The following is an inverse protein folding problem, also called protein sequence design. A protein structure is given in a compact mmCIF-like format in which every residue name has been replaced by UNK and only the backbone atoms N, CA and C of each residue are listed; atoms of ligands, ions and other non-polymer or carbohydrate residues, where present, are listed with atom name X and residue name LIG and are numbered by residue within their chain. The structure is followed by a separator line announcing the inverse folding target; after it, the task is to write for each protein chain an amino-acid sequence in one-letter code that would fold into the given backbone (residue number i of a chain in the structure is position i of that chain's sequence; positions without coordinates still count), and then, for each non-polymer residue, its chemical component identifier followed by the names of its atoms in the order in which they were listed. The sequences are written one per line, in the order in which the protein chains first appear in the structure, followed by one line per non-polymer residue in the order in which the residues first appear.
data_IF_269884589514
#
_entry.id   IF_269884589514
#
_cell.length_a   1.000
_cell.length_b   1.000
_cell.length_c   1.000
_cell.angle_alpha   90.00
_cell.angle_beta   90.00
_cell.angle_gamma   90.00
#
_symmetry.space_group_name_H-M   'P 1'
#
loop_
_entity.id
_entity.type
_entity.pdbx_description
1 polymer ?
#
# COMPACT_ATOMS: atom_id res chain seq x y z
N UNK A 1 -21.62 -21.71 -3.65
CA UNK A 1 -19.97 -20.79 -2.82
C UNK A 1 -20.19 -19.94 -3.03
N UNK A 2 -19.78 -19.59 -0.91
CA UNK A 2 -19.47 -18.49 -0.99
C UNK A 2 -18.10 -17.93 -1.04
N UNK A 3 -17.35 -17.27 -2.12
CA UNK A 3 -15.65 -17.51 -2.17
C UNK A 3 -16.03 -16.12 -1.23
N UNK A 4 -14.53 -16.80 -0.45
CA UNK A 4 -14.47 -16.03 1.48
C UNK A 4 -13.68 -15.46 0.84
N UNK A 5 -13.64 -14.11 0.71
CA UNK A 5 -12.42 -12.69 0.17
C UNK A 5 -12.06 -12.51 1.37
N UNK A 6 -10.21 -13.12 0.87
CA UNK A 6 -9.08 -13.00 2.16
C UNK A 6 -8.56 -11.79 2.14
N UNK A 7 -9.51 -10.65 1.83
CA UNK A 7 -9.37 -9.45 2.46
C UNK A 7 -8.51 -9.21 3.74
N UNK A 8 -7.53 -8.62 3.46
CA UNK A 8 -7.08 -7.86 5.13
C UNK A 8 -6.49 -6.86 5.25
N UNK A 9 -6.73 -5.88 6.27
CA UNK A 9 -6.47 -4.82 6.57
C UNK A 9 -5.78 -4.42 8.10
N UNK A 10 -3.98 -3.42 7.14
CA UNK A 10 -3.96 -3.02 8.50
C UNK A 10 -3.73 -1.28 8.45
N UNK A 11 -3.99 -0.48 9.78
CA UNK A 11 -4.73 0.73 9.90
C UNK A 11 -3.33 1.13 10.71
N UNK A 12 -2.93 2.42 10.88
CA UNK A 12 -2.17 3.42 11.33
C UNK A 12 -2.14 3.11 13.15
N UNK A 13 -3.50 2.78 13.43
CA UNK A 13 -4.01 2.44 14.54
C UNK A 13 -3.56 1.34 15.43
N UNK A 14 -3.48 0.32 14.58
CA UNK A 14 -3.18 -1.66 15.02
C UNK A 14 -1.82 -1.56 15.95
N UNK A 15 -1.94 -2.33 16.75
CA UNK A 15 -1.37 -2.68 18.05
C UNK A 15 -0.14 -3.32 17.53
N UNK A 16 1.01 -3.14 16.85
CA UNK A 16 2.23 -3.54 15.85
C UNK A 16 3.25 -4.02 17.01
N UNK A 17 3.20 -3.89 18.19
CA UNK A 17 3.74 -4.51 19.13
C UNK A 17 5.89 -3.98 18.69
N UNK A 18 4.99 -2.45 18.96
CA UNK A 18 6.62 -2.05 18.60
C UNK A 18 7.47 -2.44 16.77
N UNK A 19 6.58 -2.63 16.40
CA UNK A 19 7.29 -2.40 14.81
C UNK A 19 6.67 -1.10 14.69
N UNK A 20 7.21 -0.32 13.36
CA UNK A 20 6.74 0.83 12.65
C UNK A 20 7.26 1.12 11.10
N UNK A 21 6.25 1.51 10.20
CA UNK A 21 6.14 1.72 9.33
C UNK A 21 7.10 2.80 8.73
N UNK A 22 8.36 2.85 8.11
CA UNK A 22 9.64 4.18 7.91
C UNK A 22 8.64 5.37 7.03
N UNK A 23 7.81 5.15 5.95
CA UNK A 23 7.36 6.05 5.22
C UNK A 23 5.61 6.32 5.69
N UNK A 24 5.44 5.97 6.55
CA UNK A 24 4.07 5.71 7.05
C UNK A 24 3.66 5.92 8.55
N UNK A 25 3.87 7.67 8.72
CA UNK A 25 3.79 7.92 10.03
C UNK A 25 2.44 8.12 10.71
N UNK A 26 2.10 7.64 12.31
CA UNK A 26 0.77 7.28 12.27
C UNK A 26 -0.21 8.38 12.34
N UNK A 27 0.25 9.70 12.59
CA UNK A 27 -0.48 10.77 11.88
C UNK A 27 -1.42 11.27 10.86
N UNK A 28 -0.76 10.46 10.00
CA UNK A 28 -1.56 10.33 8.54
C UNK A 28 -2.66 9.46 8.29
N UNK A 29 -3.27 8.18 9.69
CA UNK A 29 -4.19 7.82 9.78
C UNK A 29 -4.34 6.65 8.34
N UNK A 30 -3.36 6.77 7.73
CA UNK A 30 -3.27 5.48 6.48
C UNK A 30 -3.85 3.92 7.23
N UNK A 31 -3.96 3.58 5.59
CA UNK A 31 -4.42 2.12 6.11
C UNK A 31 -3.74 1.02 5.05
N UNK A 32 -3.61 0.33 4.55
CA UNK A 32 -2.94 -0.94 4.18
C UNK A 32 -3.53 -2.00 3.58
N UNK A 33 -4.44 -2.04 2.24
CA UNK A 33 -5.79 -3.33 2.29
C UNK A 33 -4.74 -4.20 1.26
N UNK A 34 -5.09 -5.40 1.77
CA UNK A 34 -4.16 -6.62 0.79
C UNK A 34 -5.72 -7.05 0.13
N UNK A 35 -5.57 -7.65 -1.14
CA UNK A 35 -6.87 -8.66 -1.67
C UNK A 35 -5.90 -9.40 -2.86
N UNK A 36 -6.96 -10.70 -3.21
CA UNK A 36 -6.20 -11.21 -4.07
C UNK A 36 -6.01 -10.78 -5.07
N UNK A 37 -4.98 -10.54 -5.84
CA UNK A 37 -4.56 -10.49 -7.32
C UNK A 37 -5.87 -10.96 -8.64
N UNK A 38 -6.38 -12.03 -8.43
CA UNK A 38 -7.97 -12.82 -9.44
C UNK A 38 -8.86 -11.90 -8.90
N UNK A 39 -9.00 -11.65 -7.86
CA UNK A 39 -10.09 -10.93 -7.62
C UNK A 39 -9.96 -9.71 -8.29
N UNK A 40 -9.28 -8.53 -7.87
CA UNK A 40 -8.92 -7.47 -8.71
C UNK A 40 -8.77 -7.37 -10.23
N UNK A 41 -8.28 -8.52 -10.92
CA UNK A 41 -8.20 -8.68 -12.20
C UNK A 41 -9.48 -9.41 -12.78
N UNK A 42 -10.10 -10.03 -12.48
CA UNK A 42 -11.45 -10.16 -12.92
C UNK A 42 -12.66 -8.99 -12.86
N UNK A 43 -11.95 -8.00 -11.47
CA UNK A 43 -12.81 -6.71 -10.94
C UNK A 43 -12.71 -5.74 -12.21
N UNK A 44 -11.57 -5.50 -13.00
CA UNK A 44 -10.88 -4.88 -13.77
C UNK A 44 -11.19 -5.42 -15.11
N UNK A 45 -11.46 -6.52 -15.38
CA UNK A 45 -12.31 -7.35 -16.42
C UNK A 45 -13.70 -7.29 -16.98
N UNK A 46 -14.47 -7.38 -15.89
CA UNK A 46 -15.81 -7.15 -15.85
C UNK A 46 -16.46 -5.60 -15.61
N UNK A 47 -15.22 -4.79 -16.11
CA UNK A 47 -15.70 -3.43 -15.79
C UNK A 47 -15.69 -2.84 -17.24
N UNK A 48 -16.97 -2.47 -17.89
CA UNK A 48 -16.84 -2.15 -18.75
C UNK A 48 -16.10 -0.98 -18.93
N UNK A 49 -16.17 -1.03 -20.44
CA UNK A 49 -15.08 -0.19 -21.65
C UNK A 49 -15.22 1.38 -21.41
N UNK A 50 -14.27 1.98 -20.16
CA UNK A 50 -13.90 3.12 -20.07
C UNK A 50 -14.96 4.00 -20.10
N UNK A 51 -16.48 4.18 -19.68
CA UNK A 51 -16.45 5.54 -19.12
C UNK A 51 -16.05 6.70 -18.05
N UNK A 52 -16.21 7.80 -17.85
CA UNK A 52 -15.22 8.45 -17.11
C UNK A 52 -15.08 7.92 -15.34
N UNK A 53 -14.24 7.35 -14.92
CA UNK A 53 -13.98 6.81 -13.52
C UNK A 53 -14.83 8.37 -12.88
N UNK A 54 -15.65 6.95 -12.31
CA UNK A 54 -16.70 7.86 -11.51
C UNK A 54 -15.79 8.27 -10.06
N UNK A 55 -15.56 9.27 -9.22
CA UNK A 55 -14.87 9.38 -8.04
C UNK A 55 -15.26 8.83 -6.92
N UNK A 56 -16.26 7.94 -6.90
CA UNK A 56 -16.92 7.23 -5.53
C UNK A 56 -16.02 5.82 -5.20
N UNK A 57 -15.13 5.55 -6.26
CA UNK A 57 -14.13 4.33 -5.95
C UNK A 57 -12.74 5.39 -5.64
N UNK A 58 -12.63 5.72 -4.15
CA UNK A 58 -11.23 6.07 -3.59
C UNK A 58 -10.07 5.33 -4.35
N UNK A 59 -9.45 6.51 -4.95
CA UNK A 59 -8.03 6.21 -5.80
C UNK A 59 -7.01 5.78 -4.35
N UNK A 60 -5.97 4.20 -4.82
CA UNK A 60 -5.41 4.05 -3.70
C UNK A 60 -4.12 5.25 -3.85
N UNK A 61 -3.64 5.51 -2.87
CA UNK A 61 -2.26 6.55 -2.51
C UNK A 61 -1.36 5.92 -3.32
N UNK A 62 -1.08 4.90 -2.90
CA UNK A 62 0.00 3.68 -3.93
C UNK A 62 -0.32 2.57 -3.99
N UNK A 63 -0.39 1.81 -5.16
CA UNK A 63 -0.66 0.20 -5.24
C UNK A 63 0.77 -0.59 -5.17
N UNK A 64 0.79 -1.69 -5.26
CA UNK A 64 1.61 -2.88 -5.76
C UNK A 64 1.36 -4.11 -5.34
N UNK A 65 2.41 -4.86 -6.40
CA UNK A 65 1.98 -6.26 -6.06
C UNK A 65 2.82 -7.13 -5.78
N UNK A 66 2.23 -8.21 -4.10
CA UNK A 66 2.85 -8.67 -3.95
C UNK A 66 2.56 -9.98 -3.88
N UNK A 67 3.45 -11.27 -3.87
CA UNK A 67 2.93 -12.86 -4.53
C UNK A 67 1.80 -13.34 -5.28
N UNK A 68 0.80 -12.80 -4.33
CA UNK A 68 -0.59 -13.48 -4.99
C UNK A 68 -1.64 -12.41 -4.51
N UNK A 69 -0.94 -10.95 -4.30
CA UNK A 69 -2.03 -10.47 -3.66
C UNK A 69 -1.73 -9.14 -4.33
N UNK A 70 -2.48 -7.97 -4.10
CA UNK A 70 -2.22 -6.37 -4.65
C UNK A 70 -2.60 -5.82 -3.22
N UNK A 71 -1.88 -4.84 -2.97
CA UNK A 71 -1.55 -3.96 -1.57
C UNK A 71 -1.94 -2.75 -2.32
N UNK A 72 -2.49 -1.98 -1.41
CA UNK A 72 -3.45 -0.76 -1.89
C UNK A 72 -3.18 0.03 -0.48
N UNK A 73 -2.56 1.45 -0.38
CA UNK A 73 -1.94 2.23 0.27
C UNK A 73 -3.12 3.22 0.15
N UNK A 74 -4.04 3.84 1.23
CA UNK A 74 -4.40 4.58 1.52
C UNK A 74 -3.96 5.69 2.30
N UNK A 75 -4.09 7.15 2.17
CA UNK A 75 -3.87 7.98 3.13
C UNK A 75 -5.00 9.25 2.76
N UNK A 76 -5.69 8.95 3.56
CA UNK A 76 -6.91 10.12 3.67
C UNK A 76 -5.95 12.13 3.01
N UNK A 77 -6.82 12.18 2.09
CA UNK A 77 -6.54 13.16 1.68
C UNK A 77 -5.28 13.75 0.38
N UNK A 78 -4.54 12.48 0.61
CA UNK A 78 -3.16 12.17 -0.18
C UNK A 78 -2.98 11.46 -1.55
N UNK A 79 -2.95 12.49 -2.64
CA UNK A 79 -2.65 11.34 -3.92
C UNK A 79 -1.40 11.00 -3.43
N UNK A 80 -0.85 10.40 -4.81
CA UNK A 80 0.35 9.32 -5.34
C UNK A 80 1.36 10.73 -4.95
N UNK A 81 1.26 12.13 -5.52
CA UNK A 81 2.46 12.73 -6.02
C UNK A 81 2.94 13.55 -4.89
N UNK A 82 1.81 13.82 -4.22
CA UNK A 82 1.71 14.25 -2.71
C UNK A 82 2.98 13.52 -2.18
N UNK A 83 2.33 11.82 -1.71
CA UNK A 83 3.31 11.07 -0.81
C UNK A 83 4.57 11.25 -1.42
N UNK A 84 4.81 10.82 -2.47
CA UNK A 84 6.43 10.76 -3.38
C UNK A 84 6.99 12.22 -3.09
N UNK A 85 6.31 13.14 -2.81
CA UNK A 85 6.70 14.46 -2.35
C UNK A 85 7.02 14.45 -1.24
N UNK A 86 6.25 13.76 0.02
CA UNK A 86 6.62 14.31 1.03
C UNK A 86 7.47 13.10 1.84
N UNK A 87 7.52 11.59 0.83
CA UNK A 87 8.51 10.93 1.15
C UNK A 87 10.09 10.68 0.96
N UNK A 88 9.95 11.67 -0.05
CA UNK A 88 11.34 11.93 -1.12
C UNK A 88 11.51 10.50 -1.76
N UNK A 89 10.56 9.81 -2.30
CA UNK A 89 10.22 8.81 -2.97
C UNK A 89 10.16 8.81 -4.52
N UNK A 90 10.75 8.38 -5.35
CA UNK A 90 11.10 8.17 -6.45
C UNK A 90 10.66 7.11 -6.71
N UNK A 91 9.80 6.70 -7.80
CA UNK A 91 9.12 5.74 -8.60
C UNK A 91 10.27 5.90 -10.12
N UNK A 92 10.27 4.18 -10.17
CA UNK A 92 11.49 3.75 -11.44
C UNK A 92 10.99 2.61 -11.86
N UNK A 93 10.45 2.99 -13.28
CA UNK A 93 10.21 2.14 -14.12
C UNK A 93 10.80 1.55 -15.31
N UNK A 94 12.42 1.67 -14.65
CA UNK A 94 13.50 1.53 -15.57
C UNK A 94 13.49 0.12 -16.02
N UNK A 95 13.44 -0.81 -14.76
CA UNK A 95 13.26 -2.40 -14.36
C UNK A 95 12.37 -2.61 -14.84
N UNK A 96 10.92 -2.33 -15.46
CA UNK A 96 9.83 -2.49 -15.07
C UNK A 96 8.92 -2.76 -13.76
N UNK A 97 7.65 -3.16 -13.88
CA UNK A 97 6.61 -2.54 -13.19
C UNK A 97 6.67 -3.96 -11.69
N UNK A 98 7.33 -4.89 -11.99
CA UNK A 98 7.41 -6.16 -11.57
C UNK A 98 8.49 -5.84 -10.07
N UNK A 99 9.54 -5.03 -10.93
CA UNK A 99 11.00 -4.93 -10.03
C UNK A 99 10.58 -3.81 -8.73
N UNK A 100 9.46 -2.74 -9.43
CA UNK A 100 9.05 -1.12 -8.68
C UNK A 100 8.34 -1.87 -7.61
N UNK A 101 7.06 -3.16 -7.63
CA UNK A 101 6.55 -3.28 -7.17
C UNK A 101 7.07 -4.31 -6.10
N UNK A 102 8.63 -5.04 -6.32
CA UNK A 102 9.20 -5.75 -5.67
C UNK A 102 10.43 -4.56 -4.63
N UNK A 103 9.90 -3.55 -5.20
CA UNK A 103 10.81 -2.64 -4.00
C UNK A 103 9.89 -1.78 -3.23
N UNK A 104 8.74 -1.94 -3.45
CA UNK A 104 7.55 -0.68 -2.79
C UNK A 104 7.58 -1.91 -1.61
N UNK A 105 7.05 -3.12 -2.31
CA UNK A 105 7.43 -4.43 -1.18
C UNK A 105 7.89 -4.23 -0.10
N UNK A 106 9.57 -4.05 -0.18
CA UNK A 106 10.27 -4.06 1.03
C UNK A 106 10.19 -3.12 1.79
N UNK A 107 10.36 -1.48 1.42
CA UNK A 107 10.24 -0.45 1.83
C UNK A 107 8.86 -0.15 2.37
N UNK A 108 7.82 -0.46 2.15
CA UNK A 108 6.56 -0.13 3.00
C UNK A 108 6.26 -2.20 4.00
N UNK A 109 7.70 -2.16 4.33
CA UNK A 109 7.53 -3.65 5.37
C UNK A 109 7.46 -2.63 6.88
N UNK A 110 6.73 -2.77 8.12
CA UNK A 110 6.92 -2.96 9.01
C UNK A 110 8.68 -2.91 9.17
N UNK A 111 9.06 -2.44 10.42
CA UNK A 111 10.18 -2.92 10.69
C UNK A 111 10.53 -2.62 12.50
N UNK A 112 11.18 -2.72 12.81
CA UNK A 112 11.59 -2.97 14.17
C UNK A 112 12.73 -2.01 14.34
N UNK A 113 13.23 -1.00 15.44
CA UNK A 113 14.17 -0.52 15.55
C UNK A 113 14.95 -0.58 16.97
N UNK A 114 15.97 -0.68 16.74
CA UNK A 114 16.51 -1.04 18.05
C UNK A 114 17.71 -0.01 18.45
N UNK A 115 18.04 0.57 19.74
CA UNK A 115 19.12 1.38 20.01
C UNK A 115 20.12 0.85 21.07
N UNK A 116 21.28 0.87 21.18
CA UNK A 116 22.19 0.76 22.67
C UNK A 116 21.83 2.24 23.05
N UNK A 117 21.54 3.09 24.13
CA UNK A 117 21.61 3.95 24.78
C UNK A 117 22.88 3.83 26.06
N UNK A 118 23.98 4.68 25.42
CA UNK A 118 24.86 4.45 26.71
C UNK A 118 24.75 4.90 27.74
N UNK A 119 25.25 3.94 29.01
CA UNK A 119 24.75 4.10 30.29
C UNK A 119 25.23 5.55 30.60
N UNK A 120 24.96 6.78 31.44
CA UNK A 120 25.87 7.55 31.68
C UNK A 120 26.86 7.77 32.38
#
# INVERSE_FOLDING_TARGET
MTTQTNQSTIRSDDHRGGLAYPFLPDNWQWQIVSQPLAEVTKALAAAPPAGPATPAESRPTLRWVKDDKVLDLFVPGMETDQFLAQTRLQLSMHKGAFVLSKRLSRIMRPYRYWGFFPAD
#
